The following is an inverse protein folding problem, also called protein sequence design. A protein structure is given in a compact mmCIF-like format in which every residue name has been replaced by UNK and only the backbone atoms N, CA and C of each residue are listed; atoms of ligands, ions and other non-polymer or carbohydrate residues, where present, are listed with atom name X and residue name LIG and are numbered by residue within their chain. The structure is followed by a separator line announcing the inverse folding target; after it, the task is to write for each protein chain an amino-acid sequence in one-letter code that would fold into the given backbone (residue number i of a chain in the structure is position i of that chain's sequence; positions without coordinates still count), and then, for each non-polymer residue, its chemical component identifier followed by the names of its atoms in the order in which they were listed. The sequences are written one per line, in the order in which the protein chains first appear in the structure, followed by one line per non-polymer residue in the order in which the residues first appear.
data_IF_940599860788
#
_entry.id   IF_940599860788
#
_cell.length_a   1.000
_cell.length_b   1.000
_cell.length_c   1.000
_cell.angle_alpha   90.00
_cell.angle_beta   90.00
_cell.angle_gamma   90.00
#
_symmetry.space_group_name_H-M   'P 1'
#
loop_
_entity.id
_entity.type
_entity.pdbx_description
1 polymer ?
#
# COMPACT_ATOMS: atom_id res chain seq x y z
N UNK A 1 0.66 -3.03 -7.87
CA UNK A 1 0.64 -3.92 -6.81
C UNK A 1 1.93 -4.31 -7.24
N UNK A 2 2.29 -4.76 -7.95
CA UNK A 2 4.00 -4.97 -7.73
C UNK A 2 5.23 -4.32 -6.83
N UNK A 3 4.59 -2.60 -7.18
CA UNK A 3 5.32 -1.73 -6.07
C UNK A 3 5.08 -1.93 -4.25
N UNK A 4 3.80 -2.68 -4.50
CA UNK A 4 3.16 -2.97 -2.76
C UNK A 4 3.51 -4.25 -2.60
N UNK A 5 3.67 -4.91 -3.23
CA UNK A 5 4.17 -6.80 -2.95
C UNK A 5 5.93 -6.11 -2.43
N UNK A 6 6.80 -5.55 -3.35
CA UNK A 6 8.06 -5.31 -3.17
C UNK A 6 7.99 -4.37 -1.92
N UNK A 7 7.29 -3.58 -1.01
CA UNK A 7 7.47 -2.40 -0.29
C UNK A 7 7.71 -3.47 1.00
N UNK A 8 6.35 -4.15 1.11
CA UNK A 8 6.05 -5.71 1.92
C UNK A 8 7.25 -7.00 2.31
N UNK A 9 7.60 -7.07 1.02
CA UNK A 9 8.49 -7.46 0.78
C UNK A 9 9.69 -7.28 1.96
N UNK A 10 10.22 -6.28 1.31
CA UNK A 10 11.29 -5.62 2.40
C UNK A 10 11.28 -5.24 3.40
N UNK A 11 9.57 -4.82 4.07
CA UNK A 11 9.23 -4.49 5.31
C UNK A 11 9.02 -5.44 5.96
N UNK A 12 8.76 -6.53 5.42
CA UNK A 12 8.30 -7.86 6.76
C UNK A 12 9.30 -8.85 5.88
N UNK A 13 9.80 -8.92 5.37
CA UNK A 13 11.47 -9.96 4.94
C UNK A 13 12.57 -9.44 5.11
N UNK A 14 13.10 -8.27 5.05
CA UNK A 14 14.34 -7.63 4.94
C UNK A 14 14.75 -6.47 5.94
N UNK A 15 14.00 -5.86 6.60
CA UNK A 15 14.03 -5.09 7.39
C UNK A 15 14.57 -5.47 8.54
N UNK A 16 14.37 -6.62 9.12
CA UNK A 16 14.87 -7.45 10.83
C UNK A 16 16.42 -7.45 10.68
N UNK A 17 17.12 -7.34 10.02
CA UNK A 17 18.88 -7.50 10.10
C UNK A 17 19.08 -6.07 10.55
N UNK A 18 19.49 -5.72 11.92
CA UNK A 18 20.09 -4.41 12.15
C UNK A 18 21.73 -4.21 11.78
N UNK A 19 22.13 -5.24 11.55
CA UNK A 19 23.59 -4.95 11.08
C UNK A 19 24.30 -5.65 9.74
N UNK A 20 23.58 -5.24 8.93
CA UNK A 20 23.99 -4.94 7.01
C UNK A 20 24.86 -4.33 6.63
N UNK A 21 25.78 -4.57 6.55
CA UNK A 21 27.24 -3.98 5.96
C UNK A 21 26.74 -2.92 4.69
N UNK A 22 26.95 -1.60 4.41
CA UNK A 22 26.94 -0.85 3.43
C UNK A 22 27.19 -1.61 1.97
N UNK A 23 26.57 -2.14 1.70
CA UNK A 23 26.44 -3.46 0.37
C UNK A 23 25.00 -2.74 -0.64
N UNK A 24 25.60 -3.40 -1.98
CA UNK A 24 24.55 -3.14 -2.86
C UNK A 24 23.08 -3.69 -2.35
N UNK A 25 22.88 -4.77 -1.92
CA UNK A 25 21.79 -5.38 -0.95
C UNK A 25 20.81 -4.30 -0.34
N UNK A 26 21.60 -3.71 0.65
CA UNK A 26 21.30 -2.83 1.57
C UNK A 26 20.98 -1.84 1.07
N UNK A 27 21.32 -0.74 -0.22
CA UNK A 27 20.90 0.31 -0.83
C UNK A 27 19.77 -0.27 -1.42
N UNK A 28 19.37 -1.55 -2.56
CA UNK A 28 18.08 -1.67 -3.04
C UNK A 28 17.24 -2.39 -2.07
N UNK A 29 17.55 -3.17 -1.15
CA UNK A 29 16.68 -3.67 -0.32
C UNK A 29 15.77 -2.05 0.48
N UNK A 30 16.91 -1.94 1.43
CA UNK A 30 16.48 -0.68 2.39
C UNK A 30 15.21 0.59 1.27
N UNK A 31 16.37 0.93 -0.24
CA UNK A 31 15.97 2.11 -0.52
C UNK A 31 14.61 1.57 -1.36
N UNK A 32 14.87 0.76 -1.93
CA UNK A 32 13.29 0.28 -2.69
C UNK A 32 12.02 0.00 -1.92
N UNK A 33 12.35 -0.08 -0.47
CA UNK A 33 11.69 -0.43 0.47
C UNK A 33 10.27 0.74 0.13
N UNK A 34 11.17 2.10 0.54
CA UNK A 34 10.02 2.72 1.17
C UNK A 34 9.13 4.06 0.25
N UNK A 35 10.03 3.88 -0.82
CA UNK A 35 9.45 4.57 -2.21
C UNK A 35 8.67 3.82 -3.09
N UNK A 36 8.87 2.66 -3.12
CA UNK A 36 7.64 1.62 -3.72
C UNK A 36 6.65 1.88 -3.52
N UNK A 37 6.54 1.69 -2.32
CA UNK A 37 5.15 1.19 -1.23
C UNK A 37 4.25 2.79 -1.27
N UNK A 38 5.00 3.93 -0.82
CA UNK A 38 4.26 4.83 -1.04
C UNK A 38 3.74 5.69 -1.63
N UNK A 39 4.66 5.26 -3.45
CA UNK A 39 4.23 5.29 -4.22
C UNK A 39 2.79 4.61 -4.98
N UNK A 40 2.74 3.42 -4.56
CA UNK A 40 2.29 2.18 -4.69
C UNK A 40 0.90 2.62 -4.34
N UNK A 41 0.50 2.99 -3.09
CA UNK A 41 -0.90 3.42 -2.13
C UNK A 41 -1.33 4.51 -2.89
N UNK A 42 -0.53 5.92 -3.03
CA UNK A 42 -1.03 6.80 -4.15
C UNK A 42 -1.59 6.19 -5.53
N UNK A 43 -0.78 5.68 -6.00
CA UNK A 43 -1.69 5.07 -7.34
C UNK A 43 -2.42 4.22 -7.27
N UNK A 44 -3.06 3.47 -6.66
CA UNK A 44 -4.25 2.92 -5.39
C UNK A 44 -4.96 3.62 -5.86
N UNK A 45 -4.92 5.02 -5.07
CA UNK A 45 -5.60 5.91 -4.98
C UNK A 45 -6.00 6.55 -5.86
N UNK A 46 -5.53 6.89 -6.94
CA UNK A 46 -5.47 7.75 -8.00
C UNK A 46 -6.86 7.05 -8.68
N UNK A 47 -6.06 5.10 -9.05
CA UNK A 47 -7.16 4.74 -9.97
C UNK A 47 -8.67 4.61 -9.48
N UNK A 48 -8.59 4.35 -8.02
CA UNK A 48 -9.51 4.33 -7.21
C UNK A 48 -10.41 5.88 -7.96
N UNK A 49 -9.83 6.34 -7.59
CA UNK A 49 -10.87 8.01 -7.53
C UNK A 49 -11.19 8.48 -8.83
N UNK A 50 -10.44 8.18 -9.83
CA UNK A 50 -10.51 7.92 -11.07
C UNK A 50 -11.80 7.72 -11.62
N UNK A 51 -11.50 7.03 -11.26
CA UNK A 51 -12.83 5.39 -11.78
C UNK A 51 -14.25 5.46 -11.10
N UNK A 52 -13.98 6.10 -9.74
CA UNK A 52 -15.47 6.10 -8.50
C UNK A 52 -16.36 6.90 -8.71
N UNK A 53 -15.73 8.13 -9.34
CA UNK A 53 -16.13 9.74 -9.71
C UNK A 53 -17.28 9.85 -10.13
N UNK A 54 -17.21 8.93 -11.34
CA UNK A 54 -18.78 8.69 -12.13
C UNK A 54 -19.71 7.62 -11.92
N UNK A 55 -19.37 7.13 -10.91
CA UNK A 55 -20.18 5.94 -10.36
C UNK A 55 -21.35 6.19 -9.12
N UNK A 56 -22.57 6.12 -9.35
CA UNK A 56 -23.47 6.41 -8.39
C UNK A 56 -23.20 5.47 -6.86
N UNK A 57 -23.45 5.99 -5.99
CA UNK A 57 -23.11 5.10 -4.38
C UNK A 57 -23.70 4.08 -4.29
N UNK A 58 -22.90 2.88 -4.04
CA UNK A 58 -23.94 1.82 -4.21
C UNK A 58 -23.69 0.39 -3.19
N UNK A 59 -24.63 0.46 -2.05
CA UNK A 59 -24.35 -0.71 -0.73
C UNK A 59 -23.98 -1.74 -1.22
N UNK A 60 -24.52 -2.61 -2.51
CA UNK A 60 -23.88 -3.77 -2.83
C UNK A 60 -22.48 -3.54 -2.92
N UNK A 61 -21.64 -2.71 -3.49
CA UNK A 61 -20.41 -2.65 -3.73
C UNK A 61 -19.56 -2.63 -2.77
N UNK A 62 -19.96 -1.60 -1.68
CA UNK A 62 -19.74 -1.62 -0.15
C UNK A 62 -19.49 -2.60 0.56
N UNK A 63 -20.88 -3.45 0.28
CA UNK A 63 -20.51 -5.14 0.94
C UNK A 63 -19.66 -5.79 0.50
N UNK A 64 -19.72 -6.16 -1.23
CA UNK A 64 -18.32 -6.75 -1.57
C UNK A 64 -17.37 -6.42 -0.99
N UNK A 65 -17.03 -5.12 -1.17
CA UNK A 65 -15.52 -5.09 -0.43
C UNK A 65 -15.47 -4.83 0.30
N UNK A 66 -16.27 -4.96 1.76
CA UNK A 66 -16.13 -5.39 3.69
C UNK A 66 -16.25 -6.81 3.15
N UNK A 67 -16.74 -7.68 2.47
CA UNK A 67 -16.75 -9.01 2.36
C UNK A 67 -15.92 -9.41 2.20
N UNK A 68 -14.83 -8.93 1.06
CA UNK A 68 -13.62 -9.04 0.77
C UNK A 68 -12.82 -9.15 1.86
N UNK A 69 -12.61 -8.27 2.53
CA UNK A 69 -11.99 -7.62 3.36
C UNK A 69 -12.35 -8.79 4.60
N UNK A 70 -13.57 -8.95 4.90
CA UNK A 70 -13.49 -9.86 5.83
C UNK A 70 -13.53 -11.46 5.86
N UNK A 71 -13.43 -11.68 4.48
CA UNK A 71 -13.21 -12.64 4.17
C UNK A 71 -11.98 -13.47 4.27
N UNK A 72 -11.37 -12.93 3.65
CA UNK A 72 -10.04 -12.92 3.44
C UNK A 72 -9.11 -13.15 4.65
N UNK A 73 -9.34 -12.33 5.77
CA UNK A 73 -8.88 -12.03 7.24
C UNK A 73 -9.08 -13.53 7.84
N UNK A 74 -10.93 -13.64 8.07
CA UNK A 74 -10.96 -14.82 8.48
C UNK A 74 -10.79 -16.30 8.14
N UNK A 75 -10.85 -16.33 6.97
CA UNK A 75 -10.00 -17.68 6.26
C UNK A 75 -8.62 -17.89 6.59
N UNK A 76 -7.92 -16.82 6.46
CA UNK A 76 -6.33 -16.95 7.21
C UNK A 76 -6.40 -17.12 8.60
N UNK A 77 -7.27 -16.61 9.20
CA UNK A 77 -7.22 -16.93 10.29
C UNK A 77 -7.57 -18.14 10.96
N UNK A 78 -8.69 -18.66 10.66
CA UNK A 78 -9.51 -20.39 10.49
C UNK A 78 -8.32 -21.40 9.82
N UNK A 79 -7.80 -21.05 8.85
CA UNK A 79 -6.84 -21.69 8.29
C UNK A 79 -5.43 -21.95 9.80
N UNK A 80 -4.81 -20.78 9.94
CA UNK A 80 -3.73 -20.61 11.22
C UNK A 80 -4.37 -21.40 12.21
N UNK A 81 -5.64 -21.16 13.04
CA UNK A 81 -5.74 -22.00 14.11
C UNK A 81 -6.40 -23.27 14.10
N UNK A 82 -6.69 -23.67 12.73
CA UNK A 82 -6.90 -25.29 12.77
C UNK A 82 -6.10 -25.95 12.14
N UNK A 83 -5.08 -25.55 11.88
CA UNK A 83 -3.72 -26.67 11.70
C UNK A 83 -2.74 -26.47 12.49
N UNK A 84 -3.17 -25.34 13.42
CA UNK A 84 -1.98 -24.95 14.13
C UNK A 84 -0.44 -23.88 14.10
N UNK A 85 -0.59 -23.80 13.00
CA UNK A 85 0.26 -23.12 12.25
C UNK A 85 0.78 -21.67 13.40
N UNK A 86 2.09 -21.86 13.88
CA UNK A 86 2.33 -20.74 14.61
C UNK A 86 3.32 -19.82 14.22
N UNK A 87 3.05 -18.89 14.72
CA UNK A 87 3.61 -17.53 13.86
C UNK A 87 4.74 -17.24 14.34
N UNK A 88 5.07 -16.27 13.17
CA UNK A 88 6.29 -15.88 13.14
C UNK A 88 6.46 -14.31 13.90
N UNK A 89 6.97 -14.23 14.77
CA UNK A 89 6.74 -12.74 15.94
C UNK A 89 8.73 -11.95 15.69
N UNK A 90 8.66 -10.80 15.78
CA UNK A 90 9.91 -10.09 15.29
C UNK A 90 9.83 -8.96 16.45
N UNK A 91 10.80 -8.75 17.46
CA UNK A 91 10.58 -7.72 18.46
C UNK A 91 10.95 -6.14 18.31
N UNK A 92 10.61 -5.89 17.30
CA UNK A 92 10.43 -4.50 16.40
C UNK A 92 9.53 -3.33 15.66
N UNK A 93 9.03 -2.83 16.84
CA UNK A 93 7.61 -2.16 16.51
C UNK A 93 8.40 -0.72 15.48
N UNK A 94 8.78 -0.84 14.40
CA UNK A 94 9.45 0.01 13.54
C UNK A 94 8.72 1.17 13.63
N UNK A 95 7.16 0.94 13.46
CA UNK A 95 6.04 2.09 13.44
C UNK A 95 4.68 2.34 14.36
N UNK A 96 5.17 1.77 15.84
CA UNK A 96 4.50 1.89 16.56
C UNK A 96 2.88 1.56 16.82
N UNK A 97 2.83 0.66 16.34
CA UNK A 97 0.96 0.13 16.13
C UNK A 97 1.45 -1.23 16.74
N UNK A 98 1.14 -1.75 17.84
CA UNK A 98 1.23 -3.23 18.60
C UNK A 98 2.05 -3.36 19.42
N UNK A 99 2.07 -2.97 21.19
CA UNK A 99 2.94 -3.35 22.19
C UNK A 99 4.13 -4.29 21.84
N UNK A 100 5.22 -3.40 22.53
CA UNK A 100 6.30 -3.93 22.59
C UNK A 100 6.62 -5.27 22.98
N UNK A 101 6.80 -6.37 22.29
CA UNK A 101 7.33 -7.92 23.08
C UNK A 101 8.93 -7.08 22.86
N UNK A 102 9.37 -8.05 24.44
CA UNK A 102 11.02 -7.84 24.14
C UNK A 102 12.12 -8.73 23.55
N UNK A 103 13.18 -7.82 22.74
CA UNK A 103 14.12 -8.61 22.02
C UNK A 103 14.34 -10.11 21.90
N UNK A 104 14.68 -9.99 20.97
CA UNK A 104 16.04 -11.35 20.25
C UNK A 104 15.50 -12.41 20.08
N UNK A 105 15.21 -12.82 18.92
CA UNK A 105 14.58 -14.37 17.86
C UNK A 105 13.51 -14.25 17.30
N UNK A 106 13.21 -14.57 15.83
CA UNK A 106 12.47 -15.32 14.91
C UNK A 106 11.94 -16.37 15.94
N UNK A 107 11.01 -16.52 17.03
CA UNK A 107 10.54 -17.09 17.86
C UNK A 107 9.20 -17.26 17.78
N UNK A 108 8.84 -18.92 17.05
CA UNK A 108 7.83 -19.41 16.66
C UNK A 108 6.52 -19.18 18.20
N UNK A 109 5.84 -18.38 18.01
CA UNK A 109 4.41 -18.23 19.31
C UNK A 109 3.11 -19.08 18.92
N UNK A 110 2.83 -20.04 19.27
CA UNK A 110 1.08 -20.39 18.99
C UNK A 110 0.37 -19.45 18.37
N UNK A 111 -0.47 -20.19 17.47
CA UNK A 111 -2.03 -19.22 16.77
C UNK A 111 -2.82 -19.45 18.08
N UNK A 112 -3.35 -18.27 18.47
CA UNK A 112 -4.43 -18.58 19.92
C UNK A 112 -5.70 -18.21 19.48
N UNK A 113 -6.97 -18.60 20.61
CA UNK A 113 -8.19 -18.10 20.26
C UNK A 113 -8.38 -16.77 20.16
N UNK A 114 -7.72 -15.59 20.89
CA UNK A 114 -7.27 -14.59 20.76
C UNK A 114 -7.01 -13.81 19.59
N UNK A 115 -5.63 -14.45 18.71
CA UNK A 115 -5.93 -14.11 17.51
C UNK A 115 -6.86 -14.54 16.41
N UNK A 116 -7.51 -15.36 16.50
CA UNK A 116 -8.60 -16.43 16.02
C UNK A 116 -9.66 -14.77 15.62
N UNK A 117 -10.12 -14.39 17.02
CA UNK A 117 -11.09 -12.71 17.45
C UNK A 117 -10.41 -12.08 16.37
N UNK A 118 -8.89 -11.71 16.77
CA UNK A 118 -8.91 -10.43 16.18
C UNK A 118 -9.12 -10.90 14.28
N UNK A 119 -8.74 -11.95 13.78
CA UNK A 119 -8.88 -12.06 12.88
C UNK A 119 -10.47 -11.68 11.74
N UNK A 120 -11.44 -11.96 13.01
CA UNK A 120 -12.46 -11.86 12.18
C UNK A 120 -13.02 -10.26 12.47
N UNK A 121 -12.08 -9.40 13.03
CA UNK A 121 -12.09 -7.90 13.11
C UNK A 121 -11.11 -7.02 12.45
N UNK A 122 -10.66 -7.24 11.22
CA UNK A 122 -10.15 -6.83 10.12
C UNK A 122 -9.75 -5.66 9.97
N UNK A 123 -10.78 -4.69 9.72
CA UNK A 123 -11.32 -3.15 10.02
C UNK A 123 -11.44 -2.29 11.34
N UNK A 124 -11.82 -3.17 11.87
CA UNK A 124 -11.99 -2.12 13.48
C UNK A 124 -10.92 -2.20 14.24
N UNK A 125 -9.94 -3.12 14.36
CA UNK A 125 -8.83 -3.43 15.00
C UNK A 125 -7.76 -2.47 14.61
N UNK A 126 -8.03 -1.95 13.22
CA UNK A 126 -7.06 -1.43 11.80
C UNK A 126 -5.91 -2.33 12.04
N UNK A 127 -5.64 -3.92 12.00
CA UNK A 127 -5.15 -4.57 11.20
C UNK A 127 -4.41 -4.38 10.06
N UNK A 128 -4.97 -3.67 9.34
CA UNK A 128 -4.82 -3.25 7.67
C UNK A 128 -5.05 -1.69 7.77
N UNK A 129 -4.23 -0.98 7.69
CA UNK A 129 -4.40 0.70 7.95
C UNK A 129 -4.90 1.21 6.56
N UNK A 130 -4.68 0.32 5.02
CA UNK A 130 -5.19 0.86 3.70
C UNK A 130 -6.72 0.14 4.04
N UNK A 131 -6.55 -0.78 3.93
CA UNK A 131 -7.88 -1.26 3.62
C UNK A 131 -9.17 -0.86 4.55
N UNK A 132 -9.01 -0.88 5.90
CA UNK A 132 -9.79 0.44 6.55
C UNK A 132 -10.09 1.43 6.19
N UNK A 133 -8.96 2.04 5.68
CA UNK A 133 -8.94 3.09 5.19
C UNK A 133 -9.71 3.26 3.80
N UNK A 134 -9.59 2.51 2.98
CA UNK A 134 -10.07 2.57 1.73
C UNK A 134 -11.49 1.96 2.14
N UNK A 135 -12.25 1.29 3.24
CA UNK A 135 -13.50 1.35 3.50
C UNK A 135 -13.78 2.44 3.67
N UNK A 136 -13.71 3.36 4.86
CA UNK A 136 -14.30 4.53 5.11
C UNK A 136 -14.12 5.24 3.64
N UNK A 137 -13.12 5.34 3.17
CA UNK A 137 -13.67 6.56 2.05
C UNK A 137 -14.74 6.52 1.21
N UNK A 138 -14.08 4.63 0.47
CA UNK A 138 -15.56 4.49 0.22
C UNK A 138 -17.02 4.80 0.86
N UNK A 139 -17.21 5.03 2.20
CA UNK A 139 -18.49 5.88 2.21
C UNK A 139 -19.06 7.18 2.17
N UNK A 140 -17.42 7.95 2.17
CA UNK A 140 -17.16 9.11 1.89
C UNK A 140 -17.74 9.52 0.17
N UNK A 141 -17.43 8.59 -0.47
CA UNK A 141 -17.13 9.01 -1.93
C UNK A 141 -19.13 9.68 -2.65
N UNK A 142 -19.91 9.29 -1.99
CA UNK A 142 -21.03 10.02 -2.39
C UNK A 142 -21.08 11.63 -1.81
N UNK A 143 -19.93 12.18 -0.98
CA UNK A 143 -20.33 12.80 -0.66
C UNK A 143 -18.98 13.79 -0.91
N UNK A 144 -18.38 13.50 -1.60
CA UNK A 144 -17.09 13.84 -1.87
C UNK A 144 -17.22 13.92 -3.59
N UNK A 145 -18.53 12.88 -4.25
CA UNK A 145 -18.91 12.90 -5.77
C UNK A 145 -19.99 14.51 -5.68
N UNK A 146 -20.77 14.62 -4.82
CA UNK A 146 -21.41 15.67 -5.14
C UNK A 146 -20.31 17.34 -4.57
N UNK A 147 -19.74 17.14 -3.84
CA UNK A 147 -18.78 18.25 -3.60
C UNK A 147 -18.25 19.07 -5.38
N UNK A 148 -17.96 18.00 -6.39
CA UNK A 148 -17.07 17.98 -7.64
C UNK A 148 -18.27 19.22 -8.17
N UNK A 149 -19.52 18.96 -8.09
CA UNK A 149 -20.96 20.38 -8.61
C UNK A 149 -20.44 21.31 -8.50
N UNK A 150 -19.97 21.68 -7.09
CA UNK A 150 -20.01 22.87 -6.73
C UNK A 150 -18.13 23.84 -6.74
N UNK A 151 -17.58 22.79 -7.61
CA UNK A 151 -16.04 23.18 -7.62
C UNK A 151 -16.02 23.34 -8.99
N UNK A 152 -15.67 24.78 -9.40
CA UNK A 152 -15.42 25.46 -10.79
C UNK A 152 -13.86 25.18 -11.10
N UNK A 153 -13.48 25.37 -12.38
CA UNK A 153 -12.06 24.45 -12.21
C UNK A 153 -11.14 25.66 -11.64
N UNK A 154 -11.46 26.71 -11.01
CA UNK A 154 -10.24 27.66 -10.11
C UNK A 154 -10.50 27.11 -8.94
N UNK A 155 -11.61 27.13 -8.49
CA UNK A 155 -12.11 26.77 -6.81
C UNK A 155 -11.32 25.17 -6.67
N UNK A 156 -11.53 24.28 -7.58
CA UNK A 156 -11.01 22.77 -7.67
C UNK A 156 -9.80 23.05 -7.45
N UNK A 157 -9.02 23.57 -8.39
CA UNK A 157 -7.62 23.78 -8.52
C UNK A 157 -6.69 24.44 -7.14
N UNK A 158 -7.77 25.13 -6.91
CA UNK A 158 -7.42 26.14 -5.17
C UNK A 158 -7.44 24.99 -4.23
N UNK A 159 -8.50 24.53 -4.11
CA UNK A 159 -8.21 23.19 -3.10
C UNK A 159 -7.79 22.37 -2.88
N UNK A 160 -7.34 21.94 -4.54
CA UNK A 160 -6.00 20.89 -4.61
C UNK A 160 -4.86 21.63 -4.08
N UNK A 161 -4.28 22.82 -4.46
CA UNK A 161 -3.14 23.59 -3.67
C UNK A 161 -3.16 23.19 -2.46
N UNK A 162 -4.18 23.92 -1.71
CA UNK A 162 -4.19 23.86 -0.40
C UNK A 162 -3.85 22.63 0.40
N UNK A 163 -4.74 21.70 -0.06
CA UNK A 163 -4.41 20.53 0.54
C UNK A 163 -2.87 19.83 0.29
N UNK A 164 -2.50 19.94 -0.67
CA UNK A 164 -1.09 20.08 -1.39
C UNK A 164 -0.03 20.14 -0.58
N UNK A 165 -0.66 21.99 -0.28
CA UNK A 165 0.56 22.57 0.88
C UNK A 165 0.78 22.47 1.88
N UNK A 166 -0.39 22.01 2.71
CA UNK A 166 -0.68 21.72 4.02
C UNK A 166 -0.72 20.00 4.53
N UNK A 167 -1.21 19.46 3.35
CA UNK A 167 -0.86 18.19 3.57
C UNK A 167 0.39 17.26 3.09
N UNK A 168 1.18 18.11 2.12
CA UNK A 168 2.36 17.47 1.65
C UNK A 168 3.50 18.01 1.32
N UNK A 169 3.34 19.28 1.44
CA UNK A 169 4.82 20.22 1.84
C UNK A 169 5.16 20.77 3.28
N UNK A 170 4.10 21.56 3.90
CA UNK A 170 4.11 21.73 5.07
C UNK A 170 4.74 20.30 6.27
N UNK A 171 4.45 19.20 5.63
CA UNK A 171 4.24 17.61 6.18
C UNK A 171 6.31 17.93 5.87
N UNK A 172 6.33 18.31 5.12
CA UNK A 172 7.85 17.90 4.98
C UNK A 172 8.65 18.67 5.87
N UNK A 173 8.14 19.14 7.05
CA UNK A 173 9.21 20.21 7.94
C UNK A 173 8.89 19.36 9.17
N UNK A 174 10.12 18.49 9.66
CA UNK A 174 10.63 18.15 10.82
C UNK A 174 9.79 18.64 12.27
N UNK A 175 9.06 17.80 12.80
CA UNK A 175 8.33 18.14 13.92
C UNK A 175 6.82 18.65 13.43
N UNK A 176 6.43 18.84 12.63
CA UNK A 176 5.21 19.10 12.31
C UNK A 176 3.81 18.01 12.03
N UNK A 177 3.36 18.65 13.25
CA UNK A 177 2.11 17.15 13.41
C UNK A 177 1.23 17.29 12.83
N UNK A 178 0.52 18.27 12.12
CA UNK A 178 -0.68 18.85 11.39
C UNK A 178 -1.07 17.46 10.87
N UNK A 179 -1.00 16.51 10.04
CA UNK A 179 -1.16 15.54 9.62
C UNK A 179 -0.92 14.28 9.80
N UNK A 180 0.10 14.32 10.80
CA UNK A 180 0.53 12.85 11.03
C UNK A 180 -0.24 12.27 11.49
N UNK A 181 0.07 11.09 10.87
CA UNK A 181 -0.71 9.47 10.19
C UNK A 181 -2.29 9.23 9.90
N UNK A 182 -2.44 10.67 9.58
CA UNK A 182 -4.34 10.31 8.92
C UNK A 182 -4.38 10.50 7.59
N UNK A 183 -4.85 8.81 7.49
CA UNK A 183 -4.53 7.66 6.82
C UNK A 183 -5.82 8.52 5.76
N UNK A 184 -6.82 8.58 5.99
CA UNK A 184 -8.05 9.04 5.11
C UNK A 184 -7.85 10.20 4.34
N UNK A 185 -7.23 11.58 4.89
CA UNK A 185 -6.93 12.58 4.24
C UNK A 185 -6.42 12.38 2.86
N UNK A 186 -5.31 11.41 3.31
CA UNK A 186 -4.72 11.09 1.65
C UNK A 186 -5.47 10.50 0.46
N UNK A 187 -6.29 9.87 1.26
CA UNK A 187 -7.74 9.27 0.37
C UNK A 187 -8.33 10.22 -0.15
N UNK A 188 -8.52 11.07 0.20
CA UNK A 188 -9.49 12.36 -0.01
C UNK A 188 -8.78 13.45 -0.92
N UNK A 189 -7.61 13.67 -0.10
CA UNK A 189 -6.64 14.33 -1.14
C UNK A 189 -6.39 13.50 -2.68
N UNK A 190 -5.94 12.43 -2.81
CA UNK A 190 -5.94 11.70 -3.85
C UNK A 190 -7.14 11.85 -4.63
N UNK A 191 -8.49 11.32 -4.03
CA UNK A 191 -9.43 11.55 -4.71
C UNK A 191 -9.80 12.72 -5.84
N UNK A 192 -9.27 14.09 -5.05
CA UNK A 192 -9.67 15.34 -5.88
C UNK A 192 -8.31 15.64 -6.59
N UNK A 193 -7.15 14.71 -6.61
CA UNK A 193 -6.08 15.16 -7.64
C UNK A 193 -6.61 13.83 -8.97
N UNK A 194 -7.43 12.70 -8.84
CA UNK A 194 -7.31 11.63 -9.99
C UNK A 194 -8.80 12.71 -10.46
N UNK A 195 -9.45 13.09 -9.96
CA UNK A 195 -10.88 13.72 -10.40
C UNK A 195 -10.74 14.96 -11.30
N UNK A 196 -9.47 15.68 -10.59
CA UNK A 196 -8.95 17.05 -11.80
C UNK A 196 -7.98 16.42 -12.55
N UNK A 197 -7.34 15.69 -12.67
CA UNK A 197 -7.01 14.82 -14.07
C UNK A 197 -7.91 14.34 -14.87
N UNK A 198 -8.93 13.85 -14.42
CA UNK A 198 -10.21 13.20 -15.45
C UNK A 198 -10.85 14.29 -15.86
N UNK A 199 -11.21 15.23 -15.30
CA UNK A 199 -12.49 16.09 -15.66
C UNK A 199 -11.66 17.26 -16.58
N UNK A 200 -10.17 18.02 -16.49
CA UNK A 200 -9.89 18.70 -16.70
C UNK A 200 -8.30 18.28 -18.16
N UNK A 201 -8.45 17.49 -17.82
CA UNK A 201 -6.75 16.50 -18.93
C UNK A 201 -5.83 17.53 -18.89
N UNK A 202 -5.01 17.76 -17.76
CA UNK A 202 -4.43 19.05 -18.35
C UNK A 202 -3.04 18.95 -19.11
N UNK A 203 -2.76 19.88 -19.76
CA UNK A 203 -2.04 19.58 -20.79
C UNK A 203 -0.57 19.22 -20.72
N UNK A 204 -0.50 19.68 -19.45
CA UNK A 204 1.27 19.49 -18.83
C UNK A 204 1.45 17.80 -18.93
N UNK A 205 0.04 17.35 -18.51
CA UNK A 205 0.51 15.50 -18.40
C UNK A 205 0.45 15.06 -19.16
N UNK A 206 -0.23 15.88 -20.71
CA UNK A 206 0.07 14.94 -21.72
C UNK A 206 0.98 14.00 -22.58
N UNK A 207 2.25 14.87 -22.22
CA UNK A 207 3.25 14.04 -22.67
C UNK A 207 4.04 13.29 -21.86
N UNK A 208 3.90 11.80 -22.34
CA UNK A 208 4.13 10.41 -21.68
C UNK A 208 5.80 10.40 -21.47
N UNK A 209 6.45 10.96 -22.34
CA UNK A 209 8.22 10.90 -22.11
C UNK A 209 8.73 11.75 -21.52
N UNK A 210 7.81 12.63 -21.37
CA UNK A 210 8.20 14.01 -20.74
C UNK A 210 7.79 13.17 -18.79
N UNK A 211 6.63 12.84 -18.74
CA UNK A 211 6.34 12.30 -17.54
C UNK A 211 7.16 11.06 -16.85
N UNK A 212 7.93 10.48 -17.90
CA UNK A 212 8.50 9.50 -17.21
C UNK A 212 9.90 9.84 -17.02
N UNK A 213 10.22 10.78 -17.94
CA UNK A 213 11.46 11.70 -17.36
C UNK A 213 11.79 12.43 -16.13
N UNK A 214 10.27 13.09 -15.72
CA UNK A 214 10.03 13.11 -14.31
C UNK A 214 10.32 12.13 -13.40
N UNK A 215 9.25 11.06 -13.70
CA UNK A 215 9.43 9.99 -12.83
C UNK A 215 10.57 9.73 -12.57
N UNK A 216 11.85 9.27 -13.63
CA UNK A 216 12.98 8.80 -13.56
C UNK A 216 13.86 9.84 -12.75
N UNK A 217 13.74 11.13 -13.21
CA UNK A 217 14.54 12.18 -12.37
C UNK A 217 14.21 12.47 -11.27
N UNK A 218 12.98 12.04 -10.37
CA UNK A 218 12.41 12.39 -8.52
C UNK A 218 13.02 10.87 -8.04
N UNK A 219 12.52 9.89 -8.93
CA UNK A 219 13.37 8.72 -8.00
C UNK A 219 15.08 8.29 -8.18
N UNK A 220 15.85 9.35 -9.07
CA UNK A 220 17.04 9.49 -8.84
C UNK A 220 17.44 10.30 -7.91
N UNK A 221 16.66 11.29 -7.64
CA UNK A 221 16.86 12.21 -6.74
C UNK A 221 16.86 11.55 -5.31
N UNK A 222 15.83 10.70 -5.07
CA UNK A 222 15.63 9.70 -4.05
C UNK A 222 16.68 8.66 -3.06
N UNK A 223 17.78 7.96 -4.66
CA UNK A 223 19.01 7.66 -4.72
C UNK A 223 19.98 8.40 -4.28
N UNK A 224 19.96 9.16 -4.59
CA UNK A 224 21.36 10.31 -4.13
C UNK A 224 20.88 10.44 -2.81
N UNK A 225 19.20 10.71 -1.93
CA UNK A 225 19.10 11.02 -0.33
C UNK A 225 19.69 9.76 -0.07
N UNK A 226 19.48 8.89 -0.60
CA UNK A 226 19.71 7.33 0.51
C UNK A 226 21.51 7.28 0.50
N UNK A 227 22.02 7.55 -0.61
CA UNK A 227 23.53 7.51 -0.52
C UNK A 227 23.98 8.49 0.42
N UNK A 228 23.42 9.73 0.54
CA UNK A 228 24.08 11.01 1.02
C UNK A 228 22.98 10.71 2.67
N UNK A 229 22.37 10.31 2.77
CA UNK A 229 22.33 9.34 4.45
C UNK A 229 23.29 8.48 5.03
N UNK A 230 23.48 7.27 3.96
CA UNK A 230 24.30 6.46 4.24
C UNK A 230 25.45 6.75 4.76
N UNK A 231 26.09 7.41 3.45
CA UNK A 231 27.61 7.98 3.95
C UNK A 231 27.65 9.03 5.06
N UNK A 232 26.44 9.80 5.46
CA UNK A 232 26.65 11.05 6.38
C UNK A 232 26.24 10.59 7.53
N UNK A 233 25.79 8.86 7.77
CA UNK A 233 25.11 8.37 9.18
C UNK A 233 26.35 8.47 10.41
N UNK A 234 27.23 8.08 9.97
CA UNK A 234 28.28 7.93 10.89
C UNK A 234 29.17 9.38 11.44
N UNK A 235 28.85 10.43 10.74
CA UNK A 235 29.18 11.66 10.65
C UNK A 235 28.44 12.31 11.79
N UNK A 236 27.35 12.34 11.59
CA UNK A 236 26.06 13.18 12.14
C UNK A 236 25.46 12.41 13.02
N UNK A 237 25.75 12.50 14.37
CA UNK A 237 25.05 11.77 15.44
C UNK A 237 23.58 11.59 15.40
N UNK A 238 22.95 13.28 14.95
CA UNK A 238 21.40 12.80 14.37
C UNK A 238 21.08 12.20 13.45
N UNK A 239 21.66 11.67 12.03
CA UNK A 239 21.41 11.03 11.80
C UNK A 239 21.33 9.61 12.01
N UNK A 240 23.00 8.96 12.83
CA UNK A 240 22.59 7.63 12.75
C UNK A 240 21.24 7.77 14.08
N UNK A 241 21.43 8.55 14.92
CA UNK A 241 20.25 8.42 16.53
C UNK A 241 18.67 8.14 15.33
N UNK A 242 18.45 8.90 14.74
CA UNK A 242 17.07 8.76 14.08
C UNK A 242 17.41 7.99 12.58
N UNK A 243 18.12 7.40 12.39
CA UNK A 243 18.29 6.73 10.91
C UNK A 243 16.97 6.16 10.38
N UNK A 244 16.15 5.35 10.75
CA UNK A 244 14.81 5.02 10.39
C UNK A 244 14.22 6.33 9.92
N UNK A 245 13.88 6.94 10.96
CA UNK A 245 12.93 8.05 10.40
C UNK A 245 13.76 9.47 9.32
N UNK A 246 14.82 9.72 9.31
CA UNK A 246 15.77 10.36 7.83
C UNK A 246 15.80 9.69 6.45
N UNK A 247 15.97 8.32 6.77
CA UNK A 247 16.62 7.68 5.83
C UNK A 247 15.19 7.48 4.53
N UNK A 248 13.94 7.60 4.83
CA UNK A 248 13.35 8.01 3.95
C UNK A 248 12.14 9.19 3.80
N UNK A 249 13.10 10.00 5.00
CA UNK A 249 11.86 11.54 5.57
C UNK A 249 11.51 11.95 3.78
N UNK A 250 11.91 12.30 2.84
CA UNK A 250 11.40 13.36 1.77
C UNK A 250 10.76 12.17 1.24
N UNK A 251 10.60 11.10 0.59
CA UNK A 251 9.56 10.28 0.03
C UNK A 251 8.74 9.21 0.67
N UNK A 252 8.51 9.63 2.20
CA UNK A 252 7.71 9.07 2.82
C UNK A 252 5.95 9.23 2.47
N UNK A 253 5.22 8.61 2.83
CA UNK A 253 3.59 8.90 2.89
C UNK A 253 4.06 10.49 2.99
N UNK A 254 2.46 11.18 2.36
CA UNK A 254 2.60 12.44 2.85
C UNK A 254 3.49 13.70 2.80
N UNK A 255 4.29 13.52 1.56
CA UNK A 255 5.75 14.14 1.44
C UNK A 255 5.39 14.65 0.03
N UNK A 256 6.01 15.97 -0.59
CA UNK A 256 5.48 16.53 -1.76
C UNK A 256 6.25 15.60 -2.77
N UNK A 257 7.68 14.83 -2.64
CA UNK A 257 8.25 14.20 -3.96
C UNK A 257 7.40 12.70 -3.65
N UNK A 258 6.89 12.14 -3.17
CA UNK A 258 6.54 11.09 -2.98
C UNK A 258 4.78 11.23 -4.33
N UNK A 259 4.50 12.26 -3.70
CA UNK A 259 2.61 12.68 -4.61
C UNK A 259 3.20 12.98 -5.70
N UNK A 260 4.16 14.02 -6.09
CA UNK A 260 4.42 14.06 -7.52
C UNK A 260 4.99 13.35 -8.04
N UNK A 261 5.81 12.15 -7.85
CA UNK A 261 6.25 11.45 -8.28
C UNK A 261 5.22 10.33 -8.91
N UNK A 262 4.18 10.17 -7.79
CA UNK A 262 2.66 9.28 -7.86
C UNK A 262 2.04 10.41 -9.73
N UNK A 263 1.41 11.35 -9.38
CA UNK A 263 1.08 12.00 -10.14
C UNK A 263 1.64 11.83 -11.65
N UNK A 264 3.04 11.90 -11.82
CA UNK A 264 3.44 11.72 -12.86
C UNK A 264 3.28 10.45 -14.04
N UNK A 265 3.34 9.20 -13.14
CA UNK A 265 3.37 8.34 -12.73
C UNK A 265 2.05 7.72 -13.46
N UNK A 266 1.14 8.13 -12.35
CA UNK A 266 -0.01 7.70 -13.05
C UNK A 266 -0.80 8.57 -14.45
N UNK A 267 0.13 9.38 -14.75
CA UNK A 267 -0.68 10.58 -15.97
C UNK A 267 0.24 9.71 -16.84
N UNK A 268 1.25 9.22 -17.01
CA UNK A 268 2.48 8.27 -17.81
C UNK A 268 1.34 7.25 -18.73
N UNK A 269 0.95 6.22 -17.01
CA UNK A 269 -0.41 4.95 -17.69
C UNK A 269 -1.59 5.57 -17.84
N UNK A 270 -1.87 6.52 -18.18
CA UNK A 270 -3.57 7.22 -18.03
C UNK A 270 -2.94 7.28 -20.07
N UNK A 271 -2.14 7.87 -20.46
CA UNK A 271 -1.61 8.49 -21.62
C UNK A 271 -1.47 6.48 -22.80
N UNK A 272 -0.80 5.86 -21.99
CA UNK A 272 -0.68 4.59 -23.00
C UNK A 272 -1.90 4.05 -23.22
N UNK A 273 -2.02 3.96 -24.45
CA UNK A 273 -2.53 2.72 -25.33
C UNK A 273 -2.31 1.67 -25.19
N UNK A 274 -3.10 0.92 -24.36
CA UNK A 274 -3.34 -0.12 -24.16
C UNK A 274 -4.54 -1.38 -25.12
N UNK A 275 -4.43 -2.40 -25.89
CA UNK A 275 -5.05 -2.69 -25.98
C UNK A 275 -6.27 -3.75 -24.88
N UNK A 276 -7.75 -4.00 -25.38
CA UNK A 276 -8.36 -4.49 -24.43
C UNK A 276 -7.86 -6.00 -24.72
N UNK A 277 -7.15 -6.29 -23.37
CA UNK A 277 -6.62 -8.04 -22.78
C UNK A 277 -7.73 -8.54 -21.73
N UNK A 278 -8.26 -9.64 -21.93
CA UNK A 278 -8.99 -10.36 -20.97
C UNK A 278 -7.73 -11.29 -19.66
N UNK A 279 -6.57 -11.28 -19.79
CA UNK A 279 -6.10 -11.15 -18.75
C UNK A 279 -5.32 -10.47 -17.81
N UNK A 280 -5.10 -9.18 -18.89
CA UNK A 280 -4.47 -7.93 -18.45
C UNK A 280 -6.25 -7.65 -17.22
N UNK A 281 -7.33 -7.31 -17.56
CA UNK A 281 -8.51 -7.38 -16.96
C UNK A 281 -9.01 -8.47 -15.72
N UNK A 282 -9.07 -9.39 -16.62
CA UNK A 282 -8.75 -10.55 -14.90
C UNK A 282 -8.43 -10.26 -13.41
N UNK A 283 -6.65 -10.46 -13.99
CA UNK A 283 -5.40 -10.02 -13.28
C UNK A 283 -6.26 -8.87 -12.16
N UNK A 284 -6.23 -7.48 -13.00
CA UNK A 284 -6.28 -6.44 -12.36
C UNK A 284 -7.58 -6.05 -11.20
N UNK A 285 -8.93 -7.10 -11.79
CA UNK A 285 -9.95 -7.36 -10.57
C UNK A 285 -8.77 -8.02 -9.49
N UNK A 286 -7.99 -8.94 -9.61
CA UNK A 286 -7.43 -10.10 -7.94
C UNK A 286 -6.46 -8.65 -7.24
N UNK A 287 -6.25 -7.20 -7.83
CA UNK A 287 -5.19 -6.78 -7.03
C UNK A 287 -5.29 -6.46 -5.68
N UNK A 288 -6.90 -5.91 -5.15
CA UNK A 288 -7.13 -5.61 -3.93
C UNK A 288 -7.34 -7.02 -3.00
N UNK A 289 -7.53 -7.96 -3.39
CA UNK A 289 -7.55 -9.52 -3.15
C UNK A 289 -5.91 -9.44 -2.30
N UNK A 290 -5.01 -9.71 -3.53
CA UNK A 290 -4.05 -9.94 -3.07
C UNK A 290 -3.08 -8.37 -2.00
N UNK A 291 -3.71 -7.36 -2.01
CA UNK A 291 -3.24 -6.88 -1.18
C UNK A 291 -3.29 -7.37 0.10
N UNK A 292 -4.99 -7.97 0.31
CA UNK A 292 -4.95 -8.19 1.50
C UNK A 292 -4.52 -9.78 2.03
N UNK A 293 -4.17 -10.56 1.23
CA UNK A 293 -3.54 -11.67 1.43
C UNK A 293 -2.22 -11.79 1.83
N UNK A 294 -1.15 -10.91 1.21
CA UNK A 294 0.21 -11.11 1.26
C UNK A 294 0.56 -10.25 2.68
N UNK A 295 0.30 -9.21 2.72
CA UNK A 295 -0.24 -8.05 3.69
C UNK A 295 -1.16 -8.28 4.87
N UNK A 296 -1.45 -9.18 5.22
CA UNK A 296 -2.31 -9.99 5.76
C UNK A 296 -1.59 -9.69 7.08
N UNK A 297 -1.86 -9.24 8.48
CA UNK A 297 -1.30 -9.25 9.82
C UNK A 297 -0.34 -10.09 10.22
N UNK A 298 -1.52 -11.64 10.11
CA UNK A 298 -0.72 -13.11 10.82
C UNK A 298 0.14 -13.88 9.18
N UNK A 299 -0.06 -13.28 8.02
CA UNK A 299 0.05 -14.18 7.51
C UNK A 299 1.76 -13.28 6.12
N UNK A 300 1.73 -12.00 6.99
CA UNK A 300 2.75 -11.65 5.97
C UNK A 300 4.46 -12.23 6.46
N UNK A 301 4.54 -12.36 7.50
CA UNK A 301 5.95 -12.79 8.31
C UNK A 301 5.96 -14.34 7.91
N UNK A 302 4.82 -15.21 7.99
CA UNK A 302 4.98 -16.49 8.05
C UNK A 302 5.61 -16.72 6.24
N UNK A 303 4.49 -15.95 5.20
CA UNK A 303 5.18 -15.27 4.13
C UNK A 303 6.76 -15.15 3.33
N UNK A 304 7.09 -13.98 4.40
CA UNK A 304 8.72 -13.94 3.89
C UNK A 304 9.53 -14.71 4.92
N UNK A 305 9.19 -14.87 6.06
CA UNK A 305 10.33 -15.73 6.22
C UNK A 305 10.12 -17.21 6.54
N UNK A 306 8.92 -17.90 6.22
CA UNK A 306 8.55 -19.51 6.37
C UNK A 306 8.43 -19.95 5.11
N UNK A 307 7.77 -19.10 3.78
CA UNK A 307 7.95 -19.83 2.77
C UNK A 307 9.10 -19.24 1.89
N UNK A 308 9.07 -18.09 2.10
CA UNK A 308 10.25 -17.23 0.72
C UNK A 308 11.62 -17.25 2.05
N UNK A 309 11.73 -17.45 3.40
CA UNK A 309 13.00 -17.59 3.82
C UNK A 309 14.16 -17.05 3.60
N UNK A 310 13.65 -14.81 3.29
CA UNK A 310 14.18 -14.07 3.08
C UNK A 310 15.20 -14.22 3.59
N UNK A 311 15.73 -14.86 4.90
CA UNK A 311 16.56 -14.32 5.83
C UNK A 311 17.96 -14.82 5.06
N UNK A 312 17.81 -15.77 4.65
CA UNK A 312 18.59 -17.03 4.08
C UNK A 312 19.29 -16.12 3.03
N UNK A 313 18.57 -15.40 2.73
CA UNK A 313 19.40 -14.56 1.20
C UNK A 313 19.55 -13.39 1.39
N UNK A 314 19.91 -12.68 2.42
CA UNK A 314 20.32 -11.11 3.06
C UNK A 314 21.76 -11.03 2.37
N UNK A 315 22.80 -12.21 3.06
CA UNK A 315 23.98 -11.51 2.52
C UNK A 315 24.35 -12.27 0.73
N UNK A 316 23.38 -12.62 0.16
CA UNK A 316 23.59 -13.41 -0.94
C UNK A 316 23.67 -12.58 -2.31
N UNK A 317 24.91 -12.78 -3.23
CA UNK A 317 24.53 -12.12 -4.78
C UNK A 317 23.26 -12.41 -5.59
N UNK A 318 22.08 -13.36 -5.00
CA UNK A 318 21.30 -13.81 -5.45
C UNK A 318 19.78 -12.99 -5.01
N UNK A 319 20.21 -11.54 -3.82
CA UNK A 319 19.10 -11.22 -3.13
C UNK A 319 18.25 -11.00 -4.18
N UNK A 320 18.73 -9.94 -5.42
CA UNK A 320 17.85 -9.28 -6.11
C UNK A 320 16.98 -10.08 -6.56
N UNK A 321 17.92 -10.96 -7.85
CA UNK A 321 16.85 -11.91 -8.52
C UNK A 321 15.61 -12.56 -7.94
N UNK A 322 15.96 -13.03 -6.50
CA UNK A 322 15.74 -13.75 -5.67
C UNK A 322 14.05 -12.92 -5.09
N UNK A 323 14.35 -11.48 -4.87
CA UNK A 323 13.56 -10.68 -4.73
C UNK A 323 12.13 -10.59 -6.08
N UNK A 324 12.69 -10.53 -6.44
CA UNK A 324 11.80 -10.13 -8.23
C UNK A 324 11.09 -11.65 -7.92
N UNK A 325 11.60 -13.14 -8.18
CA UNK A 325 10.49 -14.01 -8.31
C UNK A 325 10.23 -14.31 -6.89
N UNK A 326 10.27 -13.97 -5.75
CA UNK A 326 9.21 -13.91 -4.73
C UNK A 326 8.16 -12.44 -4.92
N UNK A 327 8.31 -11.83 -5.62
CA UNK A 327 7.42 -10.86 -5.68
C UNK A 327 6.37 -11.22 -7.05
N UNK A 328 7.12 -11.56 -7.91
CA UNK A 328 6.12 -12.29 -9.30
C UNK A 328 5.31 -13.71 -8.38
N UNK A 329 5.99 -14.53 -8.11
CA UNK A 329 5.24 -15.70 -7.18
C UNK A 329 4.26 -15.49 -6.26
N UNK A 330 4.06 -14.21 -5.25
CA UNK A 330 3.40 -13.80 -4.29
C UNK A 330 2.23 -13.30 -5.00
N UNK A 331 2.61 -12.46 -6.46
CA UNK A 331 1.42 -11.82 -7.20
C UNK A 331 0.56 -12.93 -7.98
N UNK A 332 1.03 -13.99 -8.26
CA UNK A 332 0.18 -15.02 -8.89
C UNK A 332 -0.42 -15.85 -8.29
N UNK A 333 0.14 -16.38 -7.23
CA UNK A 333 -0.26 -17.44 -6.41
C UNK A 333 -1.38 -16.60 -5.48
N UNK A 334 -1.09 -15.47 -4.68
CA UNK A 334 -2.39 -14.75 -4.35
C UNK A 334 -3.53 -13.89 -4.98
N UNK A 335 -3.48 -14.28 -6.27
CA UNK A 335 -4.33 -13.76 -7.79
C UNK A 335 -5.24 -15.27 -7.57
N UNK A 336 -4.84 -16.04 -7.88
CA UNK A 336 -5.27 -17.19 -7.78
C UNK A 336 -6.01 -17.48 -6.35
N UNK A 337 -5.66 -17.30 -5.57
CA UNK A 337 -6.65 -17.32 -4.02
C UNK A 337 -7.43 -16.39 -3.76
N UNK A 338 -7.60 -15.51 -4.82
CA UNK A 338 -8.35 -14.55 -4.53
C UNK A 338 -9.48 -15.07 -5.50
N UNK A 339 -9.01 -15.32 -7.13
CA UNK A 339 -9.44 -16.12 -7.66
C UNK A 339 -11.07 -16.85 -7.59
N UNK A 340 -10.46 -17.98 -6.38
CA UNK A 340 -10.83 -18.94 -5.51
C UNK A 340 -11.87 -18.39 -4.51
N UNK A 341 -11.69 -17.75 -3.80
CA UNK A 341 -11.91 -17.18 -3.02
C UNK A 341 -13.41 -16.13 -3.40
N UNK A 342 -13.47 -15.55 -5.07
CA UNK A 342 -14.33 -15.25 -4.98
C UNK A 342 -15.54 -16.17 -5.72
N UNK A 343 -14.83 -16.74 -6.71
CA UNK A 343 -15.89 -17.90 -6.82
C UNK A 343 -16.62 -19.09 -5.49
N UNK A 344 -15.86 -19.15 -4.56
CA UNK A 344 -16.50 -19.95 -3.43
C UNK A 344 -17.52 -19.28 -2.28
N UNK A 345 -17.06 -18.18 -1.63
CA UNK A 345 -17.18 -16.93 -0.42
C UNK A 345 -17.74 -15.77 -1.58
N UNK A 346 -17.53 -15.05 -2.35
CA UNK A 346 -18.19 -13.87 -2.91
C UNK A 346 -19.27 -13.92 -3.55
N UNK A 347 -19.44 -14.90 -4.98
CA UNK A 347 -20.34 -15.33 -5.68
C UNK A 347 -21.63 -15.25 -4.48
N UNK A 348 -21.41 -17.06 -4.24
CA UNK A 348 -22.63 -17.48 -3.60
C UNK A 348 -23.12 -16.10 -2.11
N UNK A 349 -22.39 -15.82 -1.47
CA UNK A 349 -23.08 -14.80 -0.86
C UNK A 349 -23.66 -13.66 -1.60
N UNK A 350 -23.25 -13.27 -2.46
CA UNK A 350 -23.85 -12.02 -2.85
C UNK A 350 -24.91 -12.52 -3.89
N UNK A 351 -25.24 -13.46 -4.51
CA UNK A 351 -26.27 -14.23 -4.86
C UNK A 351 -27.15 -14.62 -4.19
N UNK A 352 -27.32 -14.87 -2.84
CA UNK A 352 -28.05 -15.13 -1.21
C UNK A 352 -28.58 -13.74 -1.18
N UNK A 353 -27.84 -12.91 -0.82
CA UNK A 353 -28.22 -11.17 -0.67
C UNK A 353 -28.80 -10.72 -1.82
N UNK A 354 -28.97 -10.99 -3.21
CA UNK A 354 -29.98 -10.56 -4.32
C UNK A 354 -31.12 -11.52 -3.83
N UNK A 355 -31.46 -12.67 -3.89
CA UNK A 355 -32.20 -12.94 -3.88
C UNK A 355 -33.36 -12.84 -2.35
N UNK A 356 -32.26 -12.24 -1.43
CA UNK A 356 -33.04 -11.66 -0.36
C UNK A 356 -33.52 -10.22 -0.21
N UNK A 357 -32.42 -9.52 -1.34
CA UNK A 357 -33.44 -7.97 -1.79
C UNK A 357 -34.06 -7.95 -2.89
N UNK A 358 -34.88 -8.95 -3.62
CA UNK A 358 -35.68 -9.36 -4.35
C UNK A 358 -36.66 -9.76 -4.01
N UNK A 359 -37.11 -10.17 -2.93
CA UNK A 359 -38.41 -10.39 -2.23
C UNK A 359 -39.24 -9.58 -1.01
N UNK A 360 -40.34 -9.08 -1.67
CA UNK A 360 -41.31 -7.70 -1.77
C UNK A 360 -41.37 -7.73 -0.10
#
# INVERSE_FOLDING_TARGET
MFLIIWHHLCRHGIFFAPNVAMDFNTIIGKGFLIWSGNLGNYLFIFVSGYFISNSIFNYKKMFKLWLQIFSTSAIIGLILYVFKIQLVTADVDFFGFYNSIDKIGILGRAFTSRDLIKSFLPTLLGNNWFASSYLVFFMFTPFLNESLKFLDRKKFRNLIILLTFWGTIVCMFPGQGIFQKNNLFYFIHGYYIANYIRIYDPIFLKNQKRNLGLVLAISSIFVVWIVLVLKYRDVFPFINSHFGDVFCYPFALAKFPALLNAVFLFAFFKNLRIRYSKLINLVAGTTFGVYLIHENLFFNKILWHRIFKMDDFLASNLLLPYMIFAVISTFVVCSIIDLIRKKIIEQPILALVDKKLKQP
#
